data_IF_088085398332
#
_entry.id   IF_088085398332
#
_cell.length_a   1.000
_cell.length_b   1.000
_cell.length_c   1.000
_cell.angle_alpha   90.00
_cell.angle_beta   90.00
_cell.angle_gamma   90.00
#
_symmetry.space_group_name_H-M   'P 1'
#
loop_
_entity.id
_entity.type
_entity.pdbx_description
1 polymer ?
#
# COMPACT_ATOMS: atom_id res chain seq x y z
N UNK A 1 13.91 -10.92 7.47
CA UNK A 1 13.02 -10.31 6.37
C UNK A 1 13.27 -11.45 5.21
N UNK A 2 12.29 -11.59 4.70
CA UNK A 2 12.43 -12.79 3.51
C UNK A 2 12.75 -12.21 2.13
N UNK A 3 13.03 -11.11 2.30
CA UNK A 3 13.88 -10.45 0.92
C UNK A 3 13.12 -10.20 -0.59
N UNK A 4 11.77 -10.07 -0.21
CA UNK A 4 10.23 -9.86 -1.53
C UNK A 4 10.78 -8.76 -1.82
N UNK A 5 11.11 -7.47 -1.29
CA UNK A 5 10.94 -6.11 -1.36
C UNK A 5 12.43 -5.83 -1.73
N UNK A 6 12.73 -5.10 -2.79
CA UNK A 6 13.72 -4.27 -2.71
C UNK A 6 13.99 -3.00 -1.76
N UNK A 7 15.09 -2.71 -1.15
CA UNK A 7 15.11 -1.67 -0.07
C UNK A 7 15.40 -0.59 -0.29
N UNK A 8 15.85 -0.17 -1.51
CA UNK A 8 16.02 1.21 -2.14
C UNK A 8 14.26 1.74 -2.81
N UNK A 9 13.49 0.69 -2.99
CA UNK A 9 12.23 1.15 -3.71
C UNK A 9 11.05 0.70 -2.83
N UNK A 10 10.70 -0.75 -3.14
CA UNK A 10 9.31 -1.08 -2.74
C UNK A 10 9.16 -1.20 -0.91
N UNK A 11 10.44 -1.91 -0.70
CA UNK A 11 10.41 -2.60 0.81
C UNK A 11 9.64 -0.81 1.60
N UNK A 12 10.11 0.01 1.57
CA UNK A 12 9.94 1.61 2.70
C UNK A 12 8.63 1.80 2.17
N UNK A 13 8.05 1.98 0.77
CA UNK A 13 6.05 2.13 0.35
C UNK A 13 5.31 0.96 1.22
N UNK A 14 5.98 -0.54 1.72
CA UNK A 14 5.00 -1.16 2.08
C UNK A 14 5.34 -1.37 3.29
N UNK A 15 6.08 -1.11 3.90
CA UNK A 15 6.04 -0.64 5.44
C UNK A 15 5.36 0.11 5.84
N UNK A 16 5.55 1.74 5.20
CA UNK A 16 5.02 2.60 5.44
C UNK A 16 3.64 2.71 5.31
N UNK A 17 2.88 1.88 4.43
CA UNK A 17 1.60 1.67 3.97
C UNK A 17 1.09 0.48 4.86
N UNK A 18 1.64 -0.37 6.11
CA UNK A 18 1.45 -0.95 6.43
C UNK A 18 0.61 -0.33 7.60
N UNK A 19 2.07 0.65 8.52
CA UNK A 19 1.78 1.62 9.25
C UNK A 19 0.66 1.97 9.44
N UNK A 20 0.52 2.70 8.31
CA UNK A 20 -0.44 3.78 8.11
C UNK A 20 -1.75 2.74 8.30
N UNK A 21 -2.19 1.47 7.62
CA UNK A 21 -3.34 1.15 7.79
C UNK A 21 -3.53 0.24 9.19
N UNK A 22 -2.42 0.17 10.09
CA UNK A 22 -2.34 -0.25 10.88
C UNK A 22 -3.02 0.75 12.40
N UNK A 23 -2.67 1.80 12.27
CA UNK A 23 -2.58 2.87 12.92
C UNK A 23 -4.28 3.82 13.44
N UNK A 24 -5.46 3.14 12.44
CA UNK A 24 -6.94 3.23 13.23
C UNK A 24 -7.53 2.36 12.29
N UNK A 25 -8.78 1.49 12.90
CA UNK A 25 -9.62 0.52 12.20
C UNK A 25 -10.12 1.58 11.38
N UNK A 26 -10.21 0.51 9.94
CA UNK A 26 -10.97 1.32 8.61
C UNK A 26 -10.29 1.71 7.99
N UNK A 27 -8.45 2.27 8.26
CA UNK A 27 -8.01 2.82 7.19
C UNK A 27 -7.36 1.98 6.41
N UNK A 28 -7.49 2.32 4.96
CA UNK A 28 -6.61 1.73 4.29
C UNK A 28 -5.41 2.54 3.11
N UNK A 29 -4.25 2.08 3.21
CA UNK A 29 -3.25 2.20 2.13
C UNK A 29 -3.41 1.79 0.67
N UNK A 30 -3.20 2.49 -0.28
CA UNK A 30 -2.54 1.84 -1.73
C UNK A 30 -1.24 2.38 -2.53
N UNK A 31 -0.68 1.31 -3.02
CA UNK A 31 0.64 1.46 -3.88
C UNK A 31 -0.24 1.38 -5.17
N UNK A 32 0.24 2.45 -6.38
CA UNK A 32 -0.61 2.53 -7.44
C UNK A 32 0.33 3.20 -8.19
N UNK A 33 0.06 3.22 -9.53
CA UNK A 33 0.53 4.02 -10.34
C UNK A 33 0.18 5.37 -10.32
N UNK A 34 0.57 6.73 -10.72
CA UNK A 34 0.03 7.82 -10.50
C UNK A 34 -1.05 8.09 -11.36
N UNK A 35 -0.84 7.81 -12.96
CA UNK A 35 -2.16 7.66 -13.76
C UNK A 35 -3.43 7.08 -13.68
N UNK A 36 -3.45 6.09 -12.73
CA UNK A 36 -4.04 5.00 -12.50
C UNK A 36 -4.80 5.75 -10.72
N UNK A 37 -4.32 6.85 -10.56
CA UNK A 37 -4.62 6.97 -8.41
C UNK A 37 -6.40 6.61 -8.83
N UNK A 38 -6.90 7.33 -10.10
CA UNK A 38 -8.65 7.34 -9.67
C UNK A 38 -9.40 5.96 -9.82
N UNK A 39 -8.93 5.20 -10.48
CA UNK A 39 -8.98 4.03 -10.86
C UNK A 39 -8.95 2.93 -9.06
N UNK A 40 -7.62 3.28 -8.97
CA UNK A 40 -7.04 2.53 -7.61
C UNK A 40 -7.65 3.24 -6.46
N UNK A 41 -8.94 4.07 -6.30
CA UNK A 41 -9.72 4.45 -5.20
C UNK A 41 -10.91 4.19 -5.06
N UNK A 42 -11.42 3.75 -6.17
CA UNK A 42 -12.37 2.96 -6.74
C UNK A 42 -12.04 1.15 -6.54
N UNK A 43 -10.65 0.70 -6.03
CA UNK A 43 -10.61 -0.39 -5.61
C UNK A 43 -10.45 -1.50 -6.70
N UNK A 44 -10.06 -0.74 -8.08
CA UNK A 44 -9.68 -1.86 -9.70
C UNK A 44 -8.64 -2.12 -9.70
N UNK A 45 -7.79 -1.31 -9.09
CA UNK A 45 -6.62 -1.47 -9.21
C UNK A 45 -5.33 -1.36 -8.10
N UNK A 46 -4.74 -1.62 -8.62
CA UNK A 46 -2.75 -0.81 -7.38
C UNK A 46 -3.24 -1.80 -6.32
N UNK A 47 -2.36 -2.02 -5.40
CA UNK A 47 -2.30 -2.96 -4.25
C UNK A 47 -2.72 -2.29 -3.16
N UNK A 48 -4.01 -2.60 -2.50
CA UNK A 48 -4.17 -2.32 -1.60
C UNK A 48 -4.07 -2.95 0.03
N UNK A 49 -3.61 -1.97 1.00
CA UNK A 49 -3.41 -2.70 2.79
C UNK A 49 -4.02 -2.34 3.48
N UNK A 50 -4.53 -3.28 3.98
CA UNK A 50 -5.89 -2.84 5.28
C UNK A 50 -5.00 -3.69 6.36
N UNK A 51 -6.19 -3.43 7.53
CA UNK A 51 -5.47 -4.25 8.74
C UNK A 51 -7.01 -4.96 8.84
N UNK A 52 -6.83 -5.90 9.46
CA UNK A 52 -8.06 -7.33 9.51
C UNK A 52 -8.26 -6.90 10.90
#
# INVERSE_FOLDING_TARGET
EEGHFAPGSMLPKVEAAMAFAKSKPGRRAIITLLDKAVEALAGSTGTIIVEE
#
